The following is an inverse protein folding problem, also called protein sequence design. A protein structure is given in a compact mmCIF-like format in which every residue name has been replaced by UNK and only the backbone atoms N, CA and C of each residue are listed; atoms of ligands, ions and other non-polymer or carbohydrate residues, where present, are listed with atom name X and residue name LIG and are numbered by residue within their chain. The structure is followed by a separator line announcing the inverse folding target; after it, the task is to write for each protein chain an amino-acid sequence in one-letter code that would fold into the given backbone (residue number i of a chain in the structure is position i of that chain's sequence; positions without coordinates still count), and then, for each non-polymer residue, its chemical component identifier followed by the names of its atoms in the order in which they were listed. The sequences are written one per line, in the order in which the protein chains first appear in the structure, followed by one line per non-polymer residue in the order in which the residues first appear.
data_IF_716500479381
#
_entry.id   IF_716500479381
#
_cell.length_a   1.000
_cell.length_b   1.000
_cell.length_c   1.000
_cell.angle_alpha   90.00
_cell.angle_beta   90.00
_cell.angle_gamma   90.00
#
_symmetry.space_group_name_H-M   'P 1'
#
loop_
_entity.id
_entity.type
_entity.pdbx_description
1 polymer ?
#
# COMPACT_ATOMS: atom_id res chain seq x y z
N UNK A 1 37.98 17.96 19.33
CA UNK A 1 37.50 17.21 19.14
C UNK A 1 36.89 17.10 18.00
N UNK A 2 36.98 16.87 16.50
CA UNK A 2 35.88 17.72 15.47
C UNK A 2 34.50 16.71 14.94
N UNK A 3 33.49 16.93 15.37
CA UNK A 3 32.70 15.94 14.23
C UNK A 3 32.01 16.23 12.89
N UNK A 4 33.03 14.99 12.07
CA UNK A 4 32.56 15.18 10.61
C UNK A 4 31.15 15.10 10.25
N UNK A 5 30.49 15.89 9.48
CA UNK A 5 28.75 15.65 8.95
C UNK A 5 28.74 14.65 8.13
N UNK A 6 27.44 13.68 7.95
CA UNK A 6 27.11 13.14 7.51
C UNK A 6 26.95 13.17 5.93
N UNK A 7 27.66 12.29 5.11
CA UNK A 7 27.50 12.74 3.44
C UNK A 7 26.42 11.16 3.34
N UNK A 8 25.66 12.14 2.05
CA UNK A 8 24.65 11.46 1.52
C UNK A 8 25.06 10.02 1.07
N UNK A 9 24.54 8.99 0.90
CA UNK A 9 24.80 7.45 0.44
C UNK A 9 24.05 7.15 -0.54
N UNK A 10 23.75 8.14 -1.54
CA UNK A 10 23.46 7.88 -3.29
C UNK A 10 23.93 6.89 -3.85
N UNK A 11 23.29 5.23 -3.99
CA UNK A 11 23.36 3.85 -4.18
C UNK A 11 23.03 3.99 -5.73
N UNK A 12 24.57 5.00 -6.20
CA UNK A 12 24.44 4.36 -7.56
C UNK A 12 24.85 3.19 -8.02
N UNK A 13 24.19 2.29 -8.91
CA UNK A 13 24.14 0.60 -8.76
C UNK A 13 24.52 0.93 -10.27
N UNK A 14 26.34 0.37 -10.36
CA UNK A 14 26.97 0.47 -11.38
C UNK A 14 26.56 -0.39 -12.84
N UNK A 15 25.89 0.59 -13.93
CA UNK A 15 25.69 -0.22 -15.20
C UNK A 15 26.91 -0.57 -15.43
N UNK A 16 27.02 -2.06 -15.14
CA UNK A 16 28.35 -3.15 -16.20
C UNK A 16 28.19 -3.94 -16.56
N UNK A 17 27.65 -4.01 -18.07
CA UNK A 17 27.10 -5.55 -18.61
C UNK A 17 28.14 -5.69 -19.85
N UNK A 18 29.32 -5.53 -19.93
CA UNK A 18 30.05 -6.43 -21.36
C UNK A 18 31.55 -6.97 -20.58
N UNK A 19 31.59 -8.65 -21.30
CA UNK A 19 32.89 -9.13 -20.52
C UNK A 19 32.06 -10.06 -19.64
N UNK A 20 31.49 -11.04 -19.94
CA UNK A 20 31.27 -12.16 -19.35
C UNK A 20 31.35 -13.51 -20.63
N UNK A 21 32.70 -13.65 -20.66
CA UNK A 21 32.61 -14.58 -21.84
C UNK A 21 31.70 -16.11 -21.07
N UNK A 22 30.92 -16.56 -21.94
CA UNK A 22 30.19 -18.08 -21.24
C UNK A 22 31.17 -19.29 -21.56
N UNK A 23 31.27 -19.60 -20.34
CA UNK A 23 31.99 -20.67 -20.06
C UNK A 23 30.77 -22.08 -20.32
N UNK A 24 30.67 -22.84 -20.97
CA UNK A 24 29.87 -24.12 -21.15
C UNK A 24 29.88 -25.11 -20.29
N UNK A 25 28.80 -25.29 -19.29
CA UNK A 25 28.35 -26.35 -18.09
C UNK A 25 27.83 -25.53 -17.10
N UNK A 26 27.55 -24.66 -16.99
CA UNK A 26 26.75 -23.92 -15.94
C UNK A 26 25.07 -24.14 -15.76
N UNK A 27 24.59 -24.67 -14.87
CA UNK A 27 22.85 -24.35 -15.25
C UNK A 27 22.74 -22.65 -15.43
N UNK A 28 22.02 -22.81 -16.72
CA UNK A 28 21.60 -21.27 -16.87
C UNK A 28 21.84 -20.23 -15.80
N UNK A 29 22.10 -19.07 -15.10
CA UNK A 29 21.75 -18.27 -14.10
C UNK A 29 20.03 -17.94 -14.70
N UNK A 30 18.91 -18.21 -14.36
CA UNK A 30 17.61 -18.23 -14.31
C UNK A 30 17.42 -16.64 -14.46
N UNK A 31 18.05 -15.87 -15.31
CA UNK A 31 17.65 -14.42 -15.46
C UNK A 31 15.92 -14.43 -15.21
N UNK A 32 15.96 -13.40 -14.33
CA UNK A 32 13.82 -13.13 -13.93
C UNK A 32 13.17 -12.79 -15.50
N UNK A 33 12.60 -14.18 -15.92
CA UNK A 33 12.31 -14.48 -17.47
C UNK A 33 11.17 -13.15 -17.20
N UNK A 34 10.43 -12.49 -18.49
CA UNK A 34 9.77 -11.40 -18.78
C UNK A 34 8.67 -11.53 -17.50
N UNK A 35 7.86 -12.88 -17.25
CA UNK A 35 6.74 -13.13 -16.57
C UNK A 35 7.30 -12.81 -14.79
N UNK A 36 8.31 -12.42 -14.33
CA UNK A 36 9.00 -12.44 -13.08
C UNK A 36 8.71 -10.90 -12.89
N UNK A 37 8.83 -10.15 -14.22
CA UNK A 37 9.06 -8.67 -13.68
C UNK A 37 7.43 -7.86 -14.26
N UNK A 38 6.13 -8.67 -14.53
CA UNK A 38 5.05 -8.32 -14.53
C UNK A 38 4.76 -8.95 -13.07
N UNK A 39 4.63 -10.09 -12.59
CA UNK A 39 4.25 -10.17 -10.79
C UNK A 39 4.94 -9.72 -10.22
N UNK A 40 6.34 -9.09 -10.02
CA UNK A 40 6.66 -8.12 -9.12
C UNK A 40 6.28 -6.75 -9.05
N UNK A 41 6.04 -6.75 -10.62
CA UNK A 41 4.96 -5.20 -10.94
C UNK A 41 3.82 -5.00 -10.04
N UNK A 42 3.63 -5.81 -10.19
CA UNK A 42 1.21 -6.40 -9.55
C UNK A 42 2.20 -6.52 -8.73
N UNK A 43 2.59 -7.43 -8.15
CA UNK A 43 2.55 -7.17 -6.19
C UNK A 43 2.84 -6.17 -5.27
N UNK A 44 4.08 -5.03 -6.40
CA UNK A 44 3.89 -3.81 -5.49
C UNK A 44 2.70 -3.45 -6.02
N UNK A 45 1.95 -3.18 -6.36
CA UNK A 45 0.63 -2.08 -6.95
C UNK A 45 -0.58 -2.84 -6.29
N UNK A 46 -0.49 -4.15 -6.00
CA UNK A 46 -1.59 -4.57 -4.60
C UNK A 46 -1.18 -4.32 -3.35
N UNK A 47 0.67 -4.24 -2.87
CA UNK A 47 0.64 -3.94 -1.44
C UNK A 47 0.70 -2.54 -1.41
N UNK A 48 0.87 -1.62 -2.47
CA UNK A 48 0.43 0.04 -2.46
C UNK A 48 -0.83 0.26 -1.71
N UNK A 49 -1.98 -0.44 -2.60
CA UNK A 49 -3.05 -0.59 -2.79
C UNK A 49 -3.48 -0.75 -1.25
N UNK A 50 -3.09 -1.71 -0.60
CA UNK A 50 -3.23 -2.66 0.70
C UNK A 50 -3.05 -1.16 1.96
N UNK A 51 -1.80 -0.70 1.57
CA UNK A 51 -1.27 0.59 2.15
C UNK A 51 -1.96 1.73 2.34
N UNK A 52 -2.46 1.90 0.92
CA UNK A 52 -3.62 3.14 0.65
C UNK A 52 -5.07 2.77 1.37
N UNK A 53 -5.22 1.47 1.81
CA UNK A 53 -6.46 0.98 2.40
C UNK A 53 -6.22 1.47 3.93
N UNK A 54 -5.07 1.00 3.98
CA UNK A 54 -4.61 1.27 5.73
C UNK A 54 -4.58 3.04 6.35
N UNK A 55 -3.82 3.44 5.19
CA UNK A 55 -4.13 5.09 5.15
C UNK A 55 -5.55 5.57 5.72
N UNK A 56 -6.65 5.15 4.38
CA UNK A 56 -7.83 5.35 4.53
C UNK A 56 -8.19 5.17 6.32
N UNK A 57 -8.30 4.09 6.83
CA UNK A 57 -8.42 3.22 8.15
C UNK A 57 -7.90 4.17 8.87
N UNK A 58 -6.92 4.43 9.18
CA UNK A 58 -5.90 5.08 10.01
C UNK A 58 -6.72 6.79 9.84
N UNK A 59 -7.43 7.33 9.17
CA UNK A 59 -7.83 8.70 8.92
C UNK A 59 -9.45 8.45 9.24
N UNK A 60 -9.91 7.22 9.11
CA UNK A 60 -11.05 7.01 10.08
C UNK A 60 -11.33 6.91 11.27
N UNK A 61 -10.58 6.30 11.68
CA UNK A 61 -10.16 6.27 13.24
C UNK A 61 -10.11 7.59 13.67
N UNK A 62 -9.31 8.36 13.28
CA UNK A 62 -9.34 9.92 13.98
C UNK A 62 -11.08 10.60 13.96
N UNK A 63 -11.43 10.26 13.03
CA UNK A 63 -12.88 10.83 12.49
C UNK A 63 -13.73 10.60 13.57
N UNK A 64 -13.54 9.08 14.06
CA UNK A 64 -14.67 8.71 14.83
C UNK A 64 -13.65 9.44 16.24
N UNK A 65 -12.66 9.48 16.60
CA UNK A 65 -12.00 9.89 17.94
C UNK A 65 -12.90 11.42 18.04
N UNK A 66 -12.98 12.68 17.06
CA UNK A 66 -13.17 13.06 17.05
C UNK A 66 -14.97 13.27 16.87
N UNK A 67 -15.64 12.50 16.79
CA UNK A 67 -17.23 12.15 16.96
C UNK A 67 -17.20 11.93 18.15
N UNK A 68 -16.19 11.00 18.78
CA UNK A 68 -16.86 10.39 20.35
C UNK A 68 -16.36 11.76 21.28
N UNK A 69 -15.09 12.57 20.64
CA UNK A 69 -15.33 13.69 21.57
C UNK A 69 -16.47 14.61 21.81
N UNK A 70 -17.00 15.40 20.55
CA UNK A 70 -18.48 15.80 20.21
C UNK A 70 -18.98 15.16 20.59
N UNK A 71 -19.87 13.87 21.17
CA UNK A 71 -20.15 13.04 21.72
C UNK A 71 -20.53 13.39 23.34
N UNK A 72 -19.07 13.19 23.70
CA UNK A 72 -18.65 13.21 25.55
C UNK A 72 -19.55 14.75 25.40
N UNK A 73 -18.35 15.81 24.81
CA UNK A 73 -18.97 17.36 25.01
C UNK A 73 -20.35 17.10 25.38
N UNK A 74 -21.23 16.83 24.67
CA UNK A 74 -22.73 16.76 24.63
C UNK A 74 -23.22 16.02 25.56
N UNK A 75 -22.54 15.20 26.56
CA UNK A 75 -23.03 14.28 27.66
C UNK A 75 -23.10 15.35 28.66
N UNK A 76 -21.95 15.81 28.59
CA UNK A 76 -21.69 16.38 29.86
C UNK A 76 -22.52 18.38 29.88
N UNK A 77 -22.40 18.69 28.36
CA UNK A 77 -22.41 20.18 28.55
C UNK A 77 -24.17 20.64 28.28
N UNK A 78 -25.01 19.80 28.34
CA UNK A 78 -26.59 19.74 28.75
C UNK A 78 -27.34 19.60 27.62
N UNK A 79 -27.02 19.76 25.77
CA UNK A 79 -27.65 19.55 24.84
C UNK A 79 -27.04 20.03 23.27
N UNK A 80 -27.77 19.45 22.78
CA UNK A 80 -27.42 19.33 21.24
C UNK A 80 -26.89 20.97 20.63
N UNK A 81 -25.98 21.58 19.97
CA UNK A 81 -26.04 23.11 19.61
C UNK A 81 -26.50 22.50 18.41
N UNK A 82 -26.73 22.99 17.33
CA UNK A 82 -27.26 23.20 16.04
C UNK A 82 -26.02 23.14 14.78
N UNK A 83 -24.80 24.04 15.66
CA UNK A 83 -23.13 23.72 15.25
C UNK A 83 -22.49 22.48 15.58
N UNK A 84 -23.13 21.74 16.31
CA UNK A 84 -22.22 20.53 16.76
C UNK A 84 -22.80 19.56 16.06
N UNK A 85 -24.00 19.54 15.91
CA UNK A 85 -25.11 18.31 14.59
C UNK A 85 -24.59 18.82 13.35
N UNK A 86 -24.08 19.90 12.91
CA UNK A 86 -23.35 19.76 11.73
C UNK A 86 -21.86 19.60 11.79
N UNK A 87 -21.24 19.82 12.34
CA UNK A 87 -19.78 19.15 12.82
C UNK A 87 -19.66 17.83 12.41
N UNK A 88 -20.78 17.14 13.12
CA UNK A 88 -20.98 15.14 13.00
C UNK A 88 -21.03 14.65 12.21
N UNK A 89 -22.09 15.88 11.32
CA UNK A 89 -22.84 14.72 10.18
C UNK A 89 -21.21 15.17 8.67
N UNK A 90 -20.90 16.54 9.38
CA UNK A 90 -19.76 16.55 8.48
C UNK A 90 -18.40 15.71 8.97
N UNK A 91 -18.20 15.48 10.28
CA UNK A 91 -17.29 14.49 10.64
C UNK A 91 -17.51 12.68 9.78
N UNK A 92 -19.04 12.15 9.85
CA UNK A 92 -19.23 11.26 9.28
C UNK A 92 -19.44 11.10 7.77
N UNK A 93 -19.69 12.23 7.22
CA UNK A 93 -19.34 12.35 5.63
C UNK A 93 -18.41 12.11 5.27
N UNK A 94 -17.48 12.52 6.38
CA UNK A 94 -15.92 12.31 5.44
C UNK A 94 -15.50 10.69 5.79
N UNK A 95 -16.17 10.34 7.10
CA UNK A 95 -15.67 9.48 7.37
C UNK A 95 -16.18 7.73 6.21
N UNK A 96 -17.41 8.32 5.60
CA UNK A 96 -17.88 7.69 4.98
C UNK A 96 -16.77 7.19 3.77
N UNK A 97 -17.11 8.41 2.99
CA UNK A 97 -15.76 9.07 1.93
C UNK A 97 -14.78 7.72 2.10
N UNK A 98 -13.99 8.08 3.53
CA UNK A 98 -12.48 7.47 3.85
C UNK A 98 -12.80 5.80 3.69
N UNK A 99 -13.93 4.91 4.43
CA UNK A 99 -14.10 3.63 3.63
C UNK A 99 -14.53 3.40 2.82
N UNK A 100 -15.35 4.30 2.04
CA UNK A 100 -15.52 4.02 0.58
C UNK A 100 -13.92 3.83 0.01
N UNK A 101 -13.12 4.72 0.12
CA UNK A 101 -11.84 4.75 -0.43
C UNK A 101 -11.13 3.42 -0.18
N UNK A 102 -11.06 2.97 1.16
CA UNK A 102 -10.55 1.64 1.71
C UNK A 102 -11.35 0.37 0.98
N UNK A 103 -12.72 0.08 0.60
CA UNK A 103 -13.13 -0.44 0.04
C UNK A 103 -12.67 -0.59 -1.30
N UNK A 104 -12.99 0.48 -2.08
CA UNK A 104 -12.10 0.14 -3.19
C UNK A 104 -10.51 -0.05 -3.88
N UNK A 105 -9.32 0.18 -2.79
CA UNK A 105 -8.20 -0.01 -2.63
C UNK A 105 -8.52 -1.26 -2.24
N UNK A 106 -9.01 -1.62 -1.15
CA UNK A 106 -8.66 -3.76 -0.81
C UNK A 106 -9.05 -4.32 -2.32
N UNK A 107 -10.26 -3.90 -3.00
CA UNK A 107 -10.76 -4.59 -4.15
C UNK A 107 -9.28 -4.55 -5.17
N UNK A 108 -9.40 -3.52 -5.41
CA UNK A 108 -7.93 -3.32 -6.33
C UNK A 108 -7.11 -4.12 -5.71
N UNK A 109 -6.68 -4.23 -4.55
CA UNK A 109 -5.74 -4.75 -4.40
C UNK A 109 -5.48 -6.60 -4.09
N UNK A 110 -7.36 -7.15 -3.72
CA UNK A 110 -7.18 -8.33 -4.37
C UNK A 110 -6.98 -8.68 -5.44
N UNK A 111 -8.05 -7.79 -6.49
CA UNK A 111 -8.02 -7.97 -7.94
C UNK A 111 -6.52 -8.57 -8.19
N UNK A 112 -5.15 -7.38 -7.59
CA UNK A 112 -4.11 -7.49 -8.40
C UNK A 112 -3.32 -9.05 -7.64
N UNK A 113 -4.14 -8.98 -6.12
CA UNK A 113 -3.41 -10.71 -5.83
C UNK A 113 -3.79 -11.80 -7.41
N UNK A 114 -4.95 -11.71 -7.34
CA UNK A 114 -5.39 -13.02 -8.36
C UNK A 114 -4.86 -12.39 -9.54
N UNK A 115 -4.77 -11.37 -10.12
CA UNK A 115 -4.24 -11.24 -10.92
C UNK A 115 -2.65 -12.00 -11.18
N UNK A 116 -2.38 -11.50 -10.22
CA UNK A 116 -0.33 -12.32 -9.90
C UNK A 116 -0.14 -13.39 -9.74
N UNK A 117 -1.41 -14.16 -9.11
CA UNK A 117 -1.48 -15.77 -8.63
C UNK A 117 -1.92 -16.62 -10.63
N UNK A 118 -2.92 -15.77 -11.34
CA UNK A 118 -2.97 -16.83 -12.67
C UNK A 118 -1.42 -16.90 -13.24
N UNK A 119 -0.74 -16.15 -13.40
CA UNK A 119 0.47 -16.35 -14.44
C UNK A 119 1.42 -17.88 -13.44
N UNK A 120 1.57 -17.61 -12.16
CA UNK A 120 1.91 -19.20 -11.11
C UNK A 120 1.17 -20.29 -11.27
N UNK A 121 0.06 -20.36 -11.57
CA UNK A 121 -0.77 -21.35 -11.31
C UNK A 121 -0.54 -21.95 -12.82
N UNK A 122 -0.65 -21.33 -14.11
CA UNK A 122 -0.47 -21.51 -15.39
C UNK A 122 1.13 -22.36 -15.33
N UNK A 123 2.28 -22.07 -14.54
CA UNK A 123 3.26 -22.65 -14.49
C UNK A 123 3.20 -23.97 -14.04
N UNK A 124 2.82 -24.25 -13.07
CA UNK A 124 2.21 -25.48 -12.17
C UNK A 124 1.68 -26.57 -12.82
N UNK A 125 0.76 -26.18 -13.56
CA UNK A 125 -0.02 -27.19 -14.19
C UNK A 125 0.41 -27.53 -15.72
N UNK A 126 1.88 -26.51 -16.29
CA UNK A 126 2.52 -26.60 -17.48
C UNK A 126 3.57 -28.42 -17.01
N UNK A 127 4.31 -28.31 -15.82
CA UNK A 127 5.40 -29.51 -15.16
C UNK A 127 4.77 -30.73 -14.23
N UNK A 128 3.43 -30.90 -15.39
CA UNK A 128 2.76 -32.42 -14.86
C UNK A 128 2.46 -32.79 -16.00
#
# INVERSE_FOLDING_TARGET
MAIPPFRRLRTRWPRTSRHLRLLPGSPAPLFPTKPCRTTSALIRKFYMAAGQAGMALHTMTILQAYQDDILKEMDEGGGLTPEAVKELRRATDLGLRATKHTARTIGRSMAGSVAADKPRLLNERANW
#
